data_IF_448176754438
#
_entry.id   IF_448176754438
#
_cell.length_a   1.000
_cell.length_b   1.000
_cell.length_c   1.000
_cell.angle_alpha   90.00
_cell.angle_beta   90.00
_cell.angle_gamma   90.00
#
_symmetry.space_group_name_H-M   'P 1'
#
loop_
_entity.id
_entity.type
_entity.pdbx_description
1 polymer ?
#
# COMPACT_ATOMS: atom_id res chain seq x y z
N UNK A 1 9.47 31.20 22.98
CA UNK A 1 9.82 29.95 23.44
C UNK A 1 8.28 29.60 23.82
N UNK A 2 7.21 30.04 24.63
CA UNK A 2 5.86 29.27 24.77
C UNK A 2 5.02 29.02 23.37
N UNK A 3 5.06 30.19 22.31
CA UNK A 3 3.99 30.42 21.02
C UNK A 3 4.94 29.28 20.37
N UNK A 4 6.00 28.82 19.99
CA UNK A 4 6.75 28.39 19.26
C UNK A 4 6.38 26.59 19.53
N UNK A 5 6.34 26.38 21.03
CA UNK A 5 5.90 25.21 21.55
C UNK A 5 4.52 25.12 20.76
N UNK A 6 3.57 26.45 21.17
CA UNK A 6 2.05 25.46 21.09
C UNK A 6 1.84 25.38 19.17
N UNK A 7 2.53 26.57 18.73
CA UNK A 7 2.58 26.10 16.85
C UNK A 7 2.93 24.60 16.62
N UNK A 8 4.40 24.10 17.42
CA UNK A 8 4.78 22.69 16.94
C UNK A 8 4.45 21.87 17.30
N UNK A 9 3.56 21.94 18.52
CA UNK A 9 2.34 20.96 19.10
C UNK A 9 1.53 20.83 17.86
N UNK A 10 0.55 21.81 17.29
CA UNK A 10 -0.55 22.21 16.65
C UNK A 10 0.16 21.22 15.17
N UNK A 11 1.46 21.61 14.81
CA UNK A 11 2.06 21.16 14.02
C UNK A 11 2.67 19.28 13.92
N UNK A 12 2.58 18.97 14.97
CA UNK A 12 2.82 17.68 15.01
C UNK A 12 1.30 16.98 14.95
N UNK A 13 0.23 17.54 15.64
CA UNK A 13 -0.74 16.53 15.12
C UNK A 13 -1.37 16.88 14.08
N UNK A 14 -0.82 17.22 12.54
CA UNK A 14 -0.84 17.14 11.34
C UNK A 14 0.39 16.33 11.02
N UNK A 15 1.13 15.72 11.47
CA UNK A 15 2.11 14.73 10.73
C UNK A 15 1.16 13.31 9.96
N UNK A 16 1.23 12.97 9.25
CA UNK A 16 1.33 12.43 8.76
C UNK A 16 2.54 10.60 8.68
N UNK A 17 1.86 9.50 9.23
CA UNK A 17 2.86 8.17 9.07
C UNK A 17 2.52 7.68 8.06
N UNK A 18 3.59 7.48 7.09
CA UNK A 18 3.24 6.79 6.06
C UNK A 18 4.58 6.40 5.06
N UNK A 19 4.44 5.11 4.62
CA UNK A 19 6.02 4.86 3.95
C UNK A 19 5.78 4.52 2.65
N UNK A 20 5.40 4.90 1.84
CA UNK A 20 4.94 4.89 0.13
C UNK A 20 5.85 5.11 -0.28
N UNK A 21 6.94 3.78 -0.75
CA UNK A 21 8.34 3.99 -1.68
C UNK A 21 8.37 4.96 -2.76
N UNK A 22 7.29 4.22 -3.61
CA UNK A 22 7.20 5.39 -4.78
C UNK A 22 7.20 7.03 -4.48
N UNK A 23 6.91 7.49 -3.83
CA UNK A 23 6.86 9.00 -3.39
C UNK A 23 8.28 9.55 -2.86
N UNK A 24 9.17 8.51 -2.64
CA UNK A 24 10.58 8.86 -2.42
C UNK A 24 11.29 9.99 -3.78
N UNK A 25 10.64 9.32 -5.06
CA UNK A 25 11.34 9.88 -6.54
C UNK A 25 9.98 11.37 -6.35
N UNK A 26 10.84 11.98 -7.36
CA UNK A 26 9.85 13.49 -7.77
C UNK A 26 9.10 12.75 -8.83
N UNK A 27 8.24 13.92 -8.79
CA UNK A 27 7.27 13.49 -9.61
C UNK A 27 7.45 13.36 -10.93
N UNK A 28 8.38 14.30 -11.36
CA UNK A 28 8.37 13.97 -12.60
C UNK A 28 9.74 12.99 -13.14
N UNK A 29 10.23 12.23 -12.31
CA UNK A 29 10.87 11.00 -12.78
C UNK A 29 10.45 9.79 -13.07
N UNK A 30 11.30 9.14 -13.81
CA UNK A 30 10.45 7.69 -14.76
C UNK A 30 9.78 6.89 -13.77
N UNK A 31 10.23 6.53 -12.63
CA UNK A 31 9.46 5.92 -11.94
C UNK A 31 8.22 6.16 -11.47
N UNK A 32 8.30 7.72 -11.46
CA UNK A 32 6.98 8.30 -10.46
C UNK A 32 6.01 8.13 -11.67
N UNK A 33 6.50 8.59 -13.11
CA UNK A 33 5.50 8.47 -13.80
C UNK A 33 5.34 7.07 -14.15
N UNK A 34 5.76 5.66 -14.19
CA UNK A 34 5.66 4.81 -14.41
C UNK A 34 4.04 4.05 -13.71
N UNK A 35 5.12 4.26 -12.37
CA UNK A 35 3.92 4.22 -11.39
C UNK A 35 2.26 4.96 -11.31
N UNK A 36 2.10 6.18 -11.90
CA UNK A 36 0.83 6.25 -12.29
C UNK A 36 0.20 5.95 -13.13
N UNK A 37 1.25 5.61 -14.40
CA UNK A 37 0.38 4.85 -15.51
C UNK A 37 -0.17 3.49 -14.68
N UNK A 38 0.95 2.50 -14.19
CA UNK A 38 0.58 1.25 -14.13
C UNK A 38 -0.66 1.51 -12.93
N UNK A 39 -0.49 2.71 -12.44
CA UNK A 39 -2.36 2.58 -11.75
C UNK A 39 -3.68 3.04 -12.39
N UNK A 40 -3.13 3.93 -13.47
CA UNK A 40 -4.41 4.21 -14.00
C UNK A 40 -4.39 2.78 -14.76
N UNK A 41 -4.09 2.77 -15.73
CA UNK A 41 -4.14 2.01 -16.74
C UNK A 41 -3.80 0.46 -16.62
N UNK A 42 -3.17 -0.24 -15.42
CA UNK A 42 -3.11 -1.72 -14.92
C UNK A 42 -4.10 -1.69 -13.76
N UNK A 43 -4.59 -1.55 -13.01
CA UNK A 43 -5.55 -1.72 -12.20
C UNK A 43 -4.87 -0.96 -10.45
N UNK A 44 -3.34 -1.25 -10.69
CA UNK A 44 -2.82 -0.72 -9.30
C UNK A 44 -1.41 -1.10 -8.98
N UNK A 45 -0.46 -0.49 -8.34
CA UNK A 45 0.95 -0.67 -8.28
C UNK A 45 1.33 -1.01 -7.05
N UNK A 46 -0.07 -1.29 -6.33
CA UNK A 46 0.33 -2.19 -5.01
C UNK A 46 -0.93 -3.19 -4.98
N UNK A 47 -0.18 -4.48 -4.52
CA UNK A 47 -0.56 -5.76 -4.31
C UNK A 47 -1.17 -5.97 -2.53
N UNK A 48 -2.47 -6.39 -2.61
CA UNK A 48 -2.85 -7.13 -1.71
C UNK A 48 -3.56 -8.64 -1.80
N UNK A 49 -2.89 -9.22 -1.06
CA UNK A 49 -2.88 -10.66 -1.19
C UNK A 49 -3.77 -11.55 -0.03
N UNK A 50 -5.28 -12.18 -0.63
CA UNK A 50 -5.76 -13.03 0.08
C UNK A 50 -5.40 -14.54 0.23
N UNK A 51 -4.94 -15.36 0.79
CA UNK A 51 -4.79 -16.79 1.44
C UNK A 51 -5.94 -17.37 2.01
N UNK A 52 -6.93 -17.86 0.90
CA UNK A 52 -8.09 -18.79 1.79
C UNK A 52 -7.44 -20.29 1.61
N UNK A 53 -7.49 -21.11 2.78
CA UNK A 53 -6.91 -22.29 3.34
C UNK A 53 -8.26 -22.89 4.02
N UNK A 54 -8.05 -23.74 3.69
CA UNK A 54 -8.60 -25.75 3.63
C UNK A 54 -7.89 -26.45 4.60
N UNK A 55 -8.92 -27.45 5.32
CA UNK A 55 -8.11 -28.30 5.78
C UNK A 55 -7.86 -29.60 4.51
N UNK A 56 -8.76 -29.75 4.01
CA UNK A 56 -8.97 -30.80 2.39
C UNK A 56 -8.80 -29.77 1.28
N UNK A 57 -8.73 -30.13 0.32
CA UNK A 57 -9.00 -30.21 -0.82
C UNK A 57 -10.29 -29.85 -1.64
N UNK A 58 -11.22 -30.84 -1.20
CA UNK A 58 -12.23 -31.04 -1.16
C UNK A 58 -13.68 -30.13 -0.46
N UNK A 59 -13.16 -29.66 0.60
CA UNK A 59 -13.79 -28.21 1.77
C UNK A 59 -12.92 -26.84 0.81
N UNK A 60 -11.50 -26.92 0.18
CA UNK A 60 -11.61 -25.69 -0.65
C UNK A 60 -11.66 -25.53 -1.87
N UNK A 61 -12.53 -26.25 -2.71
CA UNK A 61 -12.85 -26.35 -3.85
C UNK A 61 -14.67 -26.74 -4.19
N UNK A 62 -14.97 -26.82 -2.60
CA UNK A 62 -16.88 -26.51 -2.83
C UNK A 62 -17.10 -25.24 -3.27
N UNK A 63 -18.15 -25.38 -4.29
CA UNK A 63 -18.65 -24.33 -4.93
C UNK A 63 -18.68 -23.04 -4.06
N UNK A 64 -19.55 -23.36 -3.09
CA UNK A 64 -20.26 -22.19 -1.74
C UNK A 64 -18.91 -21.24 -1.58
N UNK A 65 -16.90 -21.78 -1.69
CA UNK A 65 -15.88 -21.38 -1.00
C UNK A 65 -15.36 -20.72 -2.36
N UNK A 66 -15.62 -20.84 -3.10
CA UNK A 66 -15.35 -20.23 -4.83
C UNK A 66 -16.03 -19.36 -5.01
N UNK A 67 -17.31 -19.37 -4.73
CA UNK A 67 -18.53 -18.45 -4.97
C UNK A 67 -18.09 -17.39 -4.09
N UNK A 68 -17.68 -17.82 -2.83
CA UNK A 68 -17.51 -16.90 -1.77
C UNK A 68 -16.33 -15.41 -2.38
N UNK A 69 -15.73 -16.19 -2.39
CA UNK A 69 -14.26 -15.37 -3.23
C UNK A 69 -14.63 -14.58 -4.43
N UNK A 70 -15.17 -15.38 -5.51
CA UNK A 70 -15.89 -14.38 -6.55
C UNK A 70 -16.38 -13.49 -6.20
N UNK A 71 -17.69 -13.43 -5.25
CA UNK A 71 -18.45 -12.52 -4.75
C UNK A 71 -17.67 -11.34 -4.42
N UNK A 72 -16.51 -11.40 -3.15
CA UNK A 72 -15.45 -10.76 -2.91
C UNK A 72 -14.90 -9.50 -3.75
N UNK A 73 -14.60 -10.65 -5.07
CA UNK A 73 -13.65 -10.16 -6.25
C UNK A 73 -14.77 -8.82 -6.83
N UNK A 74 -15.71 -9.78 -7.17
CA UNK A 74 -16.74 -8.66 -7.95
C UNK A 74 -17.41 -7.17 -6.83
N UNK A 75 -17.15 -7.38 -5.53
CA UNK A 75 -17.52 -6.59 -4.25
C UNK A 75 -16.96 -6.05 -4.23
N UNK A 76 -15.11 -5.66 -4.44
CA UNK A 76 -14.31 -5.17 -4.46
C UNK A 76 -14.32 -4.25 -5.45
N UNK A 77 -13.85 -4.79 -6.64
CA UNK A 77 -14.35 -3.70 -7.83
C UNK A 77 -14.78 -2.78 -8.42
N UNK A 78 -16.10 -3.20 -7.72
CA UNK A 78 -17.81 -2.61 -7.86
C UNK A 78 -17.67 -1.18 -6.72
N UNK A 79 -17.45 -1.61 -5.92
CA UNK A 79 -17.79 -0.68 -4.79
C UNK A 79 -16.87 -0.18 -4.31
N UNK A 80 -15.34 -0.69 -4.12
CA UNK A 80 -14.08 -0.26 -3.57
C UNK A 80 -13.05 0.79 -4.86
N UNK A 81 -13.82 1.93 -4.83
CA UNK A 81 -12.76 3.03 -5.34
C UNK A 81 -11.59 2.84 -5.86
N UNK A 82 -10.59 2.49 -4.88
CA UNK A 82 -9.51 2.15 -4.61
C UNK A 82 -8.84 1.01 -4.82
N UNK A 83 -9.53 -0.01 -5.17
CA UNK A 83 -8.96 -1.73 -5.66
C UNK A 83 -9.43 -1.09 -7.21
N UNK A 84 -8.69 -1.78 -8.13
CA UNK A 84 -8.42 -1.39 -9.48
C UNK A 84 -8.96 -2.62 -9.93
N UNK A 85 -7.98 -3.87 -9.76
CA UNK A 85 -8.05 -5.09 -10.00
C UNK A 85 -7.97 -5.98 -9.41
N UNK A 86 -8.71 -7.28 -9.28
CA UNK A 86 -8.97 -8.69 -8.58
C UNK A 86 -8.64 -9.45 -9.17
N UNK A 87 -7.52 -10.18 -9.30
CA UNK A 87 -7.37 -11.42 -9.62
C UNK A 87 -6.77 -12.96 -9.25
N UNK A 88 -7.76 -13.92 -9.30
CA UNK A 88 -7.04 -14.84 -8.19
C UNK A 88 -7.45 -16.43 -8.70
N UNK A 89 -7.54 -17.18 -8.26
CA UNK A 89 -7.62 -18.69 -8.43
C UNK A 89 -9.09 -18.89 -9.34
N UNK A 90 -10.12 -18.23 -9.08
CA UNK A 90 -11.61 -18.03 -9.33
C UNK A 90 -11.42 -17.82 -10.24
N UNK A 91 -10.90 -16.68 -10.74
CA UNK A 91 -10.86 -16.38 -12.67
C UNK A 91 -10.41 -17.33 -13.32
N UNK A 92 -9.43 -18.08 -13.09
CA UNK A 92 -8.84 -19.56 -13.74
C UNK A 92 -10.21 -20.41 -14.00
N UNK A 93 -10.60 -20.75 -12.92
CA UNK A 93 -11.78 -21.63 -12.91
C UNK A 93 -12.66 -21.36 -13.91
N UNK A 94 -12.94 -19.84 -13.51
CA UNK A 94 -14.26 -19.47 -14.61
C UNK A 94 -13.57 -19.31 -16.26
N UNK A 95 -12.64 -19.02 -16.39
CA UNK A 95 -11.93 -19.27 -17.89
C UNK A 95 -12.12 -20.51 -18.01
N UNK A 96 -11.90 -21.35 -17.65
CA UNK A 96 -11.68 -22.88 -17.73
C UNK A 96 -13.17 -23.26 -18.26
N UNK A 97 -14.12 -22.93 -17.48
CA UNK A 97 -15.42 -23.30 -17.19
C UNK A 97 -16.09 -22.30 -18.72
N UNK A 98 -15.71 -21.37 -19.01
CA UNK A 98 -15.99 -20.32 -20.24
C UNK A 98 -15.61 -21.50 -21.37
N UNK A 99 -14.53 -21.56 -21.68
CA UNK A 99 -14.03 -22.48 -23.02
C UNK A 99 -14.29 -23.75 -22.99
N UNK A 100 -14.65 -24.47 -21.93
CA UNK A 100 -15.50 -25.81 -22.14
C UNK A 100 -16.84 -25.88 -22.76
N UNK A 101 -17.59 -24.49 -22.25
CA UNK A 101 -19.00 -24.45 -22.54
C UNK A 101 -19.81 -23.69 -23.86
N UNK A 102 -18.49 -23.26 -24.88
CA UNK A 102 -18.58 -22.26 -25.75
C UNK A 102 -19.19 -22.81 -26.46
N UNK A 103 -19.79 -24.04 -26.66
CA UNK A 103 -20.48 -24.85 -27.69
C UNK A 103 -22.38 -25.20 -27.39
N UNK A 104 -21.93 -24.55 -26.32
CA UNK A 104 -23.22 -24.91 -25.34
C UNK A 104 -24.22 -23.96 -25.12
N UNK A 105 -26.09 -24.35 -25.56
CA UNK A 105 -26.54 -22.99 -25.55
C UNK A 105 -27.16 -22.82 -24.14
N UNK A 106 -27.45 -21.46 -23.53
CA UNK A 106 -28.01 -21.56 -22.11
C UNK A 106 -29.16 -21.81 -22.04
N UNK A 107 -29.94 -22.71 -20.82
CA UNK A 107 -31.33 -23.15 -20.67
C UNK A 107 -31.94 -21.56 -21.02
N UNK A 108 -32.86 -21.13 -21.95
CA UNK A 108 -34.00 -20.53 -22.35
C UNK A 108 -33.71 -19.86 -23.91
N UNK A 109 -32.26 -20.28 -24.49
CA UNK A 109 -32.35 -20.62 -25.82
C UNK A 109 -32.49 -21.54 -26.37
N UNK A 110 -32.33 -22.83 -25.44
CA UNK A 110 -32.58 -24.25 -26.09
C UNK A 110 -34.48 -24.67 -26.64
N UNK A 111 -34.81 -23.24 -26.58
CA UNK A 111 -36.45 -23.35 -27.07
C UNK A 111 -36.47 -22.66 -28.52
N UNK A 112 -35.55 -22.02 -28.55
CA UNK A 112 -35.49 -20.80 -29.84
C UNK A 112 -34.57 -21.52 -31.31
N UNK A 113 -33.70 -22.45 -30.83
CA UNK A 113 -32.68 -23.54 -31.41
C UNK A 113 -33.22 -24.60 -31.67
N UNK A 114 -34.20 -25.36 -31.32
CA UNK A 114 -34.72 -26.52 -31.45
C UNK A 114 -35.11 -26.69 -32.95
N UNK A 115 -34.62 -26.12 -33.96
CA UNK A 115 -34.99 -26.17 -35.41
C UNK A 115 -33.77 -26.61 -35.89
N UNK A 116 -33.42 -27.90 -35.85
CA UNK A 116 -31.79 -28.05 -37.15
C UNK A 116 -30.37 -27.67 -36.55
N UNK A 117 -29.95 -28.29 -36.11
CA UNK A 117 -28.57 -29.11 -36.54
C UNK A 117 -28.51 -30.47 -35.79
N UNK A 118 -28.61 -31.28 -36.00
CA UNK A 118 -27.94 -32.75 -36.36
C UNK A 118 -26.58 -32.69 -36.97
N UNK A 119 -25.47 -32.46 -36.42
CA UNK A 119 -24.42 -32.19 -36.76
C UNK A 119 -23.54 -32.39 -35.44
N UNK A 120 -23.47 -33.76 -35.15
CA UNK A 120 -22.14 -34.31 -34.63
C UNK A 120 -21.01 -33.81 -34.50
N UNK A 121 -20.46 -33.48 -33.71
CA UNK A 121 -18.76 -32.86 -34.05
C UNK A 121 -18.77 -34.12 -33.16
N UNK A 122 -17.92 -35.11 -34.04
CA UNK A 122 -17.07 -36.28 -33.73
C UNK A 122 -15.41 -35.61 -33.28
N UNK A 123 -15.60 -35.98 -32.71
CA UNK A 123 -13.86 -35.63 -32.05
C UNK A 123 -13.49 -36.53 -32.68
N UNK A 124 -12.27 -35.76 -33.93
CA UNK A 124 -11.27 -36.86 -34.51
C UNK A 124 -10.25 -36.53 -33.97
N UNK A 125 -9.79 -37.41 -33.48
CA UNK A 125 -8.46 -38.23 -32.46
C UNK A 125 -7.08 -37.45 -33.09
N UNK A 126 -6.95 -36.24 -33.65
CA UNK A 126 -5.19 -36.03 -34.61
C UNK A 126 -5.11 -34.17 -34.56
N UNK A 127 -6.26 -33.81 -33.90
CA UNK A 127 -5.64 -32.21 -33.87
C UNK A 127 -4.90 -31.84 -32.56
N UNK A 128 -3.65 -31.79 -32.93
CA UNK A 128 -2.86 -31.58 -32.26
C UNK A 128 -3.44 -29.96 -31.14
N UNK A 129 -4.35 -30.46 -29.77
CA UNK A 129 -4.38 -29.17 -29.00
C UNK A 129 -3.10 -28.94 -27.71
N UNK A 130 -2.35 -28.32 -28.79
CA UNK A 130 -0.82 -27.56 -28.29
C UNK A 130 -1.90 -26.15 -27.59
N UNK A 131 -1.67 -26.93 -26.08
CA UNK A 131 -1.96 -25.78 -25.20
C UNK A 131 -1.07 -24.80 -25.04
N UNK A 132 -0.11 -23.97 -26.16
CA UNK A 132 0.82 -23.03 -26.18
C UNK A 132 -0.20 -22.09 -26.58
N UNK A 133 -1.51 -22.03 -26.78
CA UNK A 133 -2.32 -21.12 -27.09
C UNK A 133 -3.22 -20.16 -25.60
N UNK A 134 -2.67 -20.80 -24.38
CA UNK A 134 -3.49 -20.33 -23.30
C UNK A 134 -1.91 -20.05 -22.40
N UNK A 135 -1.03 -19.07 -22.96
CA UNK A 135 -0.37 -18.76 -22.47
C UNK A 135 -0.64 -17.56 -21.52
N UNK A 136 -0.49 -17.47 -20.52
CA UNK A 136 -0.64 -16.24 -19.25
C UNK A 136 0.43 -15.00 -20.05
N UNK A 137 1.10 -14.95 -21.04
CA UNK A 137 1.47 -14.10 -21.82
C UNK A 137 0.31 -13.17 -22.21
N UNK A 138 -0.84 -13.47 -22.24
CA UNK A 138 -1.62 -11.99 -22.50
C UNK A 138 -2.30 -11.47 -21.00
N UNK A 139 -1.35 -11.69 -19.88
CA UNK A 139 -1.16 -11.17 -18.74
C UNK A 139 0.89 -10.49 -18.39
N UNK A 140 1.62 -11.09 -19.66
CA UNK A 140 2.01 -10.73 -19.35
C UNK A 140 2.85 -9.71 -20.44
N UNK A 141 3.29 -8.22 -19.51
CA UNK A 141 3.42 -6.90 -20.32
C UNK A 141 4.55 -7.21 -20.83
N UNK A 142 4.89 -7.67 -22.62
CA UNK A 142 5.97 -7.31 -23.32
C UNK A 142 5.32 -7.40 -24.18
N UNK A 143 5.05 -6.48 -25.19
CA UNK A 143 5.43 -6.38 -26.44
C UNK A 143 3.88 -5.84 -27.57
N UNK A 144 3.64 -5.11 -27.91
CA UNK A 144 2.72 -4.63 -28.92
C UNK A 144 3.41 -5.29 -29.97
N UNK A 145 3.61 -6.14 -30.50
CA UNK A 145 3.08 -6.69 -31.54
C UNK A 145 1.51 -7.26 -32.00
N UNK A 146 1.04 -6.29 -32.61
CA UNK A 146 0.15 -6.77 -33.04
C UNK A 146 -0.25 -8.17 -34.29
N UNK A 147 -0.21 -9.09 -33.44
CA UNK A 147 0.20 -10.65 -34.38
C UNK A 147 -1.90 -10.34 -34.71
N UNK A 148 -2.02 -10.28 -35.86
CA UNK A 148 -3.43 -10.73 -36.43
C UNK A 148 -3.53 -12.10 -36.34
N UNK A 149 -4.47 -11.99 -35.11
CA UNK A 149 -4.93 -13.33 -35.13
C UNK A 149 -6.08 -13.85 -36.08
N UNK A 150 -6.03 -14.77 -36.85
CA UNK A 150 -6.58 -15.34 -37.86
C UNK A 150 -8.01 -14.76 -37.35
N UNK A 151 -9.01 -13.78 -38.06
CA UNK A 151 -10.09 -14.11 -37.37
C UNK A 151 -11.31 -15.14 -37.95
N UNK A 152 -11.04 -15.56 -36.95
CA UNK A 152 -12.01 -17.09 -37.11
C UNK A 152 -13.22 -15.84 -37.14
N UNK A 153 -13.92 -15.89 -38.11
CA UNK A 153 -15.55 -15.22 -38.18
C UNK A 153 -16.51 -16.25 -37.57
N UNK A 154 -16.00 -16.16 -36.12
CA UNK A 154 -17.34 -16.45 -35.48
C UNK A 154 -18.77 -16.05 -35.93
N UNK A 155 -19.39 -16.15 -37.29
CA UNK A 155 -20.39 -15.69 -37.35
C UNK A 155 -21.56 -16.37 -36.48
N UNK A 156 -21.51 -14.88 -35.68
CA UNK A 156 -23.04 -14.55 -35.17
C UNK A 156 -23.96 -14.40 -36.39
N UNK A 157 -24.39 -15.36 -36.53
CA UNK A 157 -25.68 -15.72 -37.70
C UNK A 157 -26.64 -14.42 -37.46
N UNK A 158 -26.54 -13.26 -36.66
CA UNK A 158 -27.90 -12.88 -36.76
C UNK A 158 -29.23 -12.49 -37.30
N UNK A 159 -28.70 -13.32 -38.92
CA UNK A 159 -30.13 -13.66 -39.92
C UNK A 159 -30.80 -14.72 -38.86
N UNK A 160 -30.57 -15.53 -37.81
CA UNK A 160 -31.06 -16.93 -37.22
C UNK A 160 -32.32 -16.35 -36.37
N UNK A 161 -32.33 -14.64 -35.42
CA UNK A 161 -32.40 -14.11 -34.93
C UNK A 161 -33.53 -13.44 -35.52
N UNK A 162 -35.00 -13.54 -34.85
CA UNK A 162 -35.98 -12.33 -35.59
C UNK A 162 -35.73 -11.00 -34.29
N UNK A 163 -36.71 -10.09 -34.61
CA UNK A 163 -36.82 -8.90 -34.17
C UNK A 163 -37.36 -9.13 -32.68
N UNK A 164 -38.27 -9.99 -32.47
CA UNK A 164 -38.94 -10.20 -31.27
C UNK A 164 -37.67 -10.71 -30.70
N UNK A 165 -37.12 -11.88 -30.94
CA UNK A 165 -35.52 -12.55 -30.16
C UNK A 165 -34.85 -11.69 -29.51
N UNK A 166 -34.61 -10.75 -30.34
CA UNK A 166 -33.38 -9.00 -30.18
C UNK A 166 -34.27 -7.90 -29.21
N UNK A 167 -35.33 -7.99 -29.21
CA UNK A 167 -36.08 -7.59 -28.13
C UNK A 167 -35.90 -7.33 -26.85
N UNK A 168 -36.59 -9.46 -26.87
CA UNK A 168 -36.28 -10.25 -25.68
C UNK A 168 -35.42 -10.12 -25.33
N UNK A 169 -34.29 -10.27 -25.56
CA UNK A 169 -32.94 -10.28 -24.73
C UNK A 169 -32.26 -9.13 -24.33
N UNK A 170 -32.71 -7.90 -24.63
CA UNK A 170 -32.38 -5.81 -24.92
C UNK A 170 -33.30 -6.09 -23.23
N UNK A 171 -34.74 -6.73 -23.33
CA UNK A 171 -35.64 -6.42 -22.68
C UNK A 171 -35.08 -7.02 -21.03
N UNK A 172 -34.74 -8.45 -21.02
CA UNK A 172 -33.95 -9.30 -20.25
C UNK A 172 -32.63 -8.77 -19.53
N UNK A 173 -32.03 -8.04 -20.86
CA UNK A 173 -30.77 -7.31 -20.28
C UNK A 173 -30.78 -5.80 -19.32
N UNK A 174 -31.76 -5.51 -19.68
CA UNK A 174 -32.66 -3.66 -19.03
C UNK A 174 -33.34 -4.42 -18.00
N UNK A 175 -34.12 -5.38 -17.27
CA UNK A 175 -34.26 -5.64 -16.30
C UNK A 175 -33.62 -6.21 -15.25
N UNK A 176 -32.44 -6.91 -15.95
CA UNK A 176 -31.45 -7.19 -14.53
C UNK A 176 -30.43 -6.19 -13.61
N UNK A 177 -30.82 -5.20 -14.59
CA UNK A 177 -30.52 -3.50 -13.76
C UNK A 177 -30.61 -2.47 -14.85
N UNK A 178 -31.47 -1.41 -13.95
CA UNK A 178 -32.34 -0.18 -15.49
C UNK A 178 -31.43 0.87 -15.37
N UNK A 179 -29.84 0.39 -14.71
CA UNK A 179 -28.84 1.80 -14.75
C UNK A 179 -27.33 1.28 -15.73
N UNK A 180 -27.70 -0.10 -16.74
CA UNK A 180 -26.37 -0.37 -17.62
C UNK A 180 -26.11 1.01 -18.19
N UNK A 181 -24.98 0.86 -18.05
CA UNK A 181 -24.15 1.75 -19.29
C UNK A 181 -24.11 0.89 -20.51
N UNK A 182 -23.41 1.21 -21.35
CA UNK A 182 -23.85 0.37 -23.04
C UNK A 182 -22.73 -0.93 -22.86
N UNK A 183 -21.64 -0.67 -22.04
CA UNK A 183 -20.44 -1.55 -21.65
C UNK A 183 -21.27 -2.38 -21.01
N UNK A 184 -21.78 -2.75 -20.21
CA UNK A 184 -21.98 -3.81 -18.99
C UNK A 184 -23.03 -3.94 -19.79
N UNK A 185 -24.65 -3.41 -20.74
CA UNK A 185 -25.21 -4.00 -21.83
C UNK A 185 -25.11 -4.95 -22.50
N UNK A 186 -23.76 -4.67 -23.36
CA UNK A 186 -22.80 -5.28 -24.26
C UNK A 186 -22.88 -6.86 -23.63
N UNK A 187 -21.73 -6.61 -22.26
CA UNK A 187 -21.11 -7.47 -21.71
C UNK A 187 -22.32 -9.05 -21.16
N UNK A 188 -23.97 -8.26 -20.81
CA UNK A 188 -24.83 -9.21 -20.47
C UNK A 188 -25.90 -9.53 -21.16
N UNK A 189 -25.77 -8.85 -22.71
CA UNK A 189 -25.88 -9.67 -24.03
C UNK A 189 -25.05 -10.93 -24.57
N UNK A 190 -23.60 -10.43 -24.55
CA UNK A 190 -22.99 -11.74 -25.34
C UNK A 190 -23.44 -12.74 -23.67
N UNK A 191 -23.81 -12.42 -22.69
CA UNK A 191 -24.09 -13.64 -21.57
C UNK A 191 -24.89 -14.14 -21.71
N UNK A 192 -26.10 -13.50 -22.24
CA UNK A 192 -27.69 -14.02 -22.40
C UNK A 192 -27.58 -14.79 -23.98
N UNK A 193 -26.77 -14.60 -24.89
CA UNK A 193 -26.50 -15.31 -26.12
C UNK A 193 -25.30 -16.97 -26.19
N UNK A 194 -24.97 -16.64 -25.14
CA UNK A 194 -23.35 -17.65 -24.49
C UNK A 194 -22.51 -16.89 -25.77
N UNK A 195 -22.31 -15.89 -26.44
CA UNK A 195 -21.43 -15.60 -27.21
C UNK A 195 -20.06 -16.31 -26.76
N UNK A 196 -18.73 -16.96 -26.93
CA UNK A 196 -17.43 -16.96 -26.92
C UNK A 196 -18.03 -17.94 -25.37
N UNK A 197 -19.06 -18.31 -25.00
CA UNK A 197 -18.84 -19.37 -23.86
C UNK A 197 -19.26 -18.24 -22.42
N UNK A 198 -19.54 -17.37 -22.58
CA UNK A 198 -19.79 -15.87 -21.87
C UNK A 198 -20.94 -16.50 -21.04
N UNK A 199 -21.80 -17.18 -20.77
CA UNK A 199 -22.92 -17.57 -19.87
C UNK A 199 -22.67 -18.68 -19.14
N UNK A 200 -21.16 -19.23 -19.24
CA UNK A 200 -20.88 -19.87 -18.18
C UNK A 200 -19.41 -19.47 -17.78
N UNK A 201 -19.06 -18.05 -18.03
CA UNK A 201 -17.95 -17.43 -17.42
C UNK A 201 -18.44 -17.01 -15.85
N UNK A 202 -18.48 -18.13 -14.97
CA UNK A 202 -19.03 -18.15 -13.71
C UNK A 202 -18.52 -19.80 -12.85
N UNK A 203 -18.42 -19.49 -11.83
CA UNK A 203 -18.50 -20.77 -11.03
C UNK A 203 -19.21 -21.71 -10.96
N UNK A 204 -18.91 -22.84 -11.32
CA UNK A 204 -20.14 -24.15 -11.41
C UNK A 204 -20.79 -24.29 -10.12
N UNK A 205 -22.04 -23.84 -9.93
CA UNK A 205 -22.72 -23.72 -8.47
C UNK A 205 -23.99 -24.55 -8.50
N UNK A 206 -24.65 -24.69 -9.57
CA UNK A 206 -25.53 -25.40 -10.20
C UNK A 206 -25.20 -26.91 -10.79
N UNK A 207 -25.72 -28.09 -10.12
CA UNK A 207 -25.18 -29.72 -10.90
C UNK A 207 -25.82 -29.46 -12.00
N UNK A 208 -27.25 -29.37 -11.95
CA UNK A 208 -28.16 -29.89 -12.68
C UNK A 208 -27.85 -28.92 -13.82
N UNK A 209 -27.44 -27.66 -14.07
CA UNK A 209 -26.90 -27.06 -15.21
C UNK A 209 -25.15 -27.57 -16.35
N UNK A 210 -24.59 -28.64 -15.41
CA UNK A 210 -23.79 -29.30 -15.70
C UNK A 210 -23.46 -30.41 -15.94
N UNK A 211 -24.80 -31.09 -15.96
CA UNK A 211 -25.73 -32.67 -16.30
C UNK A 211 -24.88 -33.23 -15.24
N UNK A 212 -24.42 -32.44 -13.95
CA UNK A 212 -24.36 -33.66 -13.11
C UNK A 212 -25.71 -33.45 -11.86
N UNK A 213 -25.57 -34.57 -10.85
CA UNK A 213 -26.88 -34.95 -10.15
C UNK A 213 -25.92 -34.41 -8.54
N UNK A 214 -25.11 -34.33 -8.28
CA UNK A 214 -24.54 -33.70 -6.84
C UNK A 214 -23.99 -32.75 -6.82
N UNK A 215 -23.88 -31.73 -5.67
CA UNK A 215 -22.69 -31.01 -5.76
C UNK A 215 -20.96 -31.70 -5.47
N UNK A 216 -20.84 -32.90 -4.98
CA UNK A 216 -19.50 -33.60 -4.84
C UNK A 216 -19.34 -33.78 -6.65
N UNK A 217 -20.16 -34.35 -7.35
CA UNK A 217 -19.57 -34.20 -8.76
C UNK A 217 -19.39 -33.06 -9.26
N UNK A 218 -19.63 -31.82 -8.89
CA UNK A 218 -19.89 -30.95 -9.50
C UNK A 218 -17.91 -30.22 -9.12
N UNK A 219 -17.76 -30.49 -7.39
CA UNK A 219 -16.34 -30.97 -7.30
C UNK A 219 -15.71 -31.45 -7.97
N UNK A 220 -15.88 -32.43 -8.52
CA UNK A 220 -15.10 -33.63 -9.18
C UNK A 220 -14.65 -32.58 -11.05
N UNK A 221 -15.75 -31.43 -11.05
CA UNK A 221 -15.57 -31.16 -12.32
C UNK A 221 -14.64 -30.20 -12.37
N UNK A 222 -14.47 -29.64 -11.22
CA UNK A 222 -14.03 -28.36 -11.10
C UNK A 222 -12.47 -28.83 -10.75
N UNK A 223 -12.31 -29.94 -9.62
CA UNK A 223 -10.75 -30.64 -9.96
C UNK A 223 -10.38 -31.43 -10.72
N UNK A 224 -11.08 -31.61 -11.87
CA UNK A 224 -10.70 -32.49 -13.20
C UNK A 224 -10.28 -31.13 -13.95
N UNK A 225 -10.39 -29.46 -13.69
CA UNK A 225 -10.08 -28.29 -14.57
C UNK A 225 -9.20 -28.15 -13.79
N UNK A 226 -8.34 -28.62 -12.95
CA UNK A 226 -7.10 -28.58 -12.25
C UNK A 226 -6.37 -29.36 -13.01
N UNK A 227 -6.59 -30.13 -13.39
CA UNK A 227 -5.19 -31.10 -13.99
C UNK A 227 -4.44 -30.65 -15.55
N UNK A 228 -5.76 -29.79 -16.07
CA UNK A 228 -5.73 -28.75 -16.80
C UNK A 228 -4.78 -28.41 -16.97
N UNK A 229 -4.47 -27.38 -15.70
CA UNK A 229 -3.75 -26.47 -15.39
C UNK A 229 -2.08 -26.97 -14.67
N UNK A 230 -2.12 -28.10 -14.57
CA UNK A 230 -0.92 -28.85 -13.89
C UNK A 230 0.10 -28.74 -14.76
N UNK A 231 0.40 -28.53 -16.27
CA UNK A 231 1.08 -28.31 -17.20
C UNK A 231 2.17 -27.34 -16.91
N UNK A 232 1.57 -26.19 -16.57
CA UNK A 232 2.13 -24.90 -16.07
C UNK A 232 2.86 -24.17 -14.72
N UNK A 233 3.70 -24.54 -14.58
CA UNK A 233 5.43 -24.93 -13.34
C UNK A 233 4.91 -23.27 -12.43
N UNK A 234 4.10 -22.56 -12.90
CA UNK A 234 3.98 -21.10 -12.20
C UNK A 234 2.47 -20.55 -11.69
N UNK A 235 1.91 -21.38 -11.70
CA UNK A 235 0.11 -20.75 -11.16
C UNK A 235 0.25 -19.88 -9.63
N UNK A 236 1.00 -19.49 -9.69
CA UNK A 236 1.22 -18.76 -8.48
C UNK A 236 0.00 -18.54 -7.19
N UNK A 237 -1.72 -18.91 -7.62
CA UNK A 237 -2.62 -19.08 -7.21
C UNK A 237 -3.10 -20.09 -6.63
N UNK A 238 -2.38 -21.61 -6.58
CA UNK A 238 -2.35 -22.40 -5.63
C UNK A 238 -1.27 -22.45 -5.31
N UNK A 239 -1.22 -23.52 -3.38
CA UNK A 239 -0.03 -23.93 -3.07
C UNK A 239 0.13 -25.21 -3.97
N UNK A 240 -0.90 -25.84 -4.58
CA UNK A 240 -0.33 -27.59 -5.39
C UNK A 240 -1.71 -27.08 -6.24
N UNK A 241 -1.10 -27.87 -7.80
CA UNK A 241 -1.45 -27.74 -8.91
C UNK A 241 -2.72 -28.75 -9.10
N UNK A 242 -2.55 -29.68 -8.27
CA UNK A 242 -3.06 -30.81 -8.48
C UNK A 242 -4.79 -30.82 -7.24
N UNK A 243 -3.36 -30.74 -5.95
CA UNK A 243 -4.25 -31.03 -4.67
C UNK A 243 -4.84 -29.91 -3.42
N UNK A 244 -4.89 -28.21 -4.12
CA UNK A 244 -5.00 -27.36 -3.49
C UNK A 244 -5.65 -27.43 -2.01
N UNK A 245 -4.45 -26.94 -1.11
CA UNK A 245 -5.64 -26.71 0.20
C UNK A 245 -5.30 -25.00 0.36
N UNK A 246 -4.95 -24.09 -0.32
CA UNK A 246 -4.81 -22.75 -0.36
C UNK A 246 -4.67 -22.33 -1.84
N UNK A 247 -5.56 -21.51 -1.90
CA UNK A 247 -5.54 -21.00 -2.95
C UNK A 247 -5.10 -19.20 -2.81
N UNK A 248 -5.00 -17.95 -3.92
CA UNK A 248 -4.56 -16.87 -3.70
C UNK A 248 -5.62 -16.23 -4.46
N UNK A 249 -5.78 -15.37 -4.17
CA UNK A 249 -5.90 -14.10 -4.67
C UNK A 249 -5.28 -12.69 -5.04
N UNK A 250 -5.56 -11.93 -5.50
CA UNK A 250 -4.75 -10.83 -6.03
C UNK A 250 -5.33 -9.18 -5.57
N UNK A 251 -5.05 -8.63 -5.24
CA UNK A 251 -5.51 -7.65 -5.35
C UNK A 251 -5.22 -6.18 -5.63
N UNK A 252 -5.31 -5.48 -6.27
CA UNK A 252 -4.18 -4.35 -7.27
C UNK A 252 -5.21 -2.92 -6.76
N UNK A 253 -4.20 -2.46 -5.87
CA UNK A 253 -4.86 -0.87 -5.70
C UNK A 253 -3.90 0.33 -6.21
N UNK A 254 -5.06 1.12 -6.60
CA UNK A 254 -4.52 2.19 -7.32
C UNK A 254 -4.19 3.24 -6.02
N UNK A 255 -4.21 3.33 -4.94
CA UNK A 255 -3.90 3.67 -4.12
C UNK A 255 -2.01 3.85 -3.69
N UNK A 256 -1.76 4.63 -3.10
CA UNK A 256 -0.14 4.72 -2.34
C UNK A 256 -0.09 4.60 -1.15
N UNK A 257 -1.52 5.37 -0.40
CA UNK A 257 -1.15 5.87 0.98
C UNK A 257 -1.71 5.14 1.70
N UNK A 258 -1.01 4.16 2.85
CA UNK A 258 -1.51 3.78 4.16
C UNK A 258 -2.99 3.18 4.84
N UNK A 259 -3.22 4.71 4.64
CA UNK A 259 -4.64 4.96 5.31
C UNK A 259 -5.88 4.18 4.54
N UNK A 260 -5.73 4.35 3.20
CA UNK A 260 -6.71 3.85 1.88
C UNK A 260 -6.67 2.47 1.86
N UNK A 261 -5.17 1.25 1.85
CA UNK A 261 -4.87 0.57 2.02
C UNK A 261 -5.26 0.03 3.34
N UNK A 262 -5.41 0.51 4.58
CA UNK A 262 -5.98 -0.11 5.78
C UNK A 262 -7.67 -0.37 5.74
N UNK A 263 -7.75 0.78 5.05
CA UNK A 263 -9.50 0.87 5.02
C UNK A 263 -10.07 -0.30 4.23
N UNK A 264 -9.16 -0.25 2.63
CA UNK A 264 -9.36 -1.77 1.81
C UNK A 264 -9.34 -2.82 2.91
N UNK A 265 -8.25 -3.05 3.78
CA UNK A 265 -8.33 -3.73 4.46
C UNK A 265 -9.20 -4.71 5.46
N UNK A 266 -9.90 -3.30 5.98
CA UNK A 266 -10.75 -3.71 7.04
C UNK A 266 -12.31 -3.75 6.38
N UNK A 267 -12.43 -3.40 5.02
CA UNK A 267 -13.58 -3.82 4.33
C UNK A 267 -13.79 -5.11 3.98
N UNK A 268 -12.48 -5.62 3.95
CA UNK A 268 -11.83 -7.30 3.12
C UNK A 268 -12.70 -8.11 4.47
N UNK A 269 -12.12 -8.10 5.37
CA UNK A 269 -12.69 -8.13 6.94
C UNK A 269 -13.76 -8.41 7.27
N UNK A 270 -14.14 -7.02 7.59
CA UNK A 270 -15.89 -7.21 7.50
C UNK A 270 -16.80 -8.03 6.25
N UNK A 271 -16.42 -7.83 5.13
CA UNK A 271 -16.72 -8.87 4.10
C UNK A 271 -16.89 -10.52 4.57
N UNK A 272 -15.71 -10.91 4.65
CA UNK A 272 -15.10 -12.11 5.11
C UNK A 272 -15.83 -12.57 6.13
N UNK A 273 -15.91 -11.32 7.63
CA UNK A 273 -16.81 -12.31 8.98
C UNK A 273 -17.83 -12.46 8.47
N UNK A 274 -18.96 -11.62 7.31
CA UNK A 274 -20.34 -12.28 7.07
C UNK A 274 -20.72 -13.23 5.94
N UNK A 275 -19.72 -13.33 5.18
CA UNK A 275 -19.93 -13.95 3.53
C UNK A 275 -19.17 -15.03 3.37
N UNK A 276 -18.00 -15.38 4.10
CA UNK A 276 -17.68 -16.63 4.03
C UNK A 276 -18.07 -17.99 5.22
N UNK A 277 -17.36 -19.17 4.13
CA UNK A 277 -18.14 -20.17 5.21
C UNK A 277 -16.80 -20.46 6.40
N UNK A 278 -17.72 -20.80 7.35
CA UNK A 278 -16.45 -20.91 8.25
C UNK A 278 -15.11 -21.98 8.74
N UNK A 279 -15.68 -23.17 7.66
CA UNK A 279 -14.68 -24.19 7.79
C UNK A 279 -13.63 -23.45 6.87
N UNK A 280 -13.18 -22.34 6.45
CA UNK A 280 -11.63 -22.05 5.55
C UNK A 280 -11.32 -20.68 6.39
N UNK A 281 -10.34 -20.35 6.31
CA UNK A 281 -9.32 -19.69 7.08
C UNK A 281 -9.05 -18.62 5.89
N UNK A 282 -9.17 -17.16 6.26
CA UNK A 282 -8.69 -16.44 4.94
C UNK A 282 -7.52 -15.66 5.76
N UNK A 283 -6.32 -15.69 5.26
CA UNK A 283 -4.79 -14.90 5.56
C UNK A 283 -5.32 -13.71 4.42
N UNK A 284 -4.34 -12.66 5.03
CA UNK A 284 -4.70 -11.15 4.72
C UNK A 284 -3.00 -10.88 4.45
N UNK A 285 -2.15 -10.63 3.37
CA UNK A 285 -0.57 -10.66 3.00
C UNK A 285 -0.62 -9.84 1.84
N UNK A 286 0.71 -9.90 1.21
CA UNK A 286 1.41 -9.02 0.30
C UNK A 286 1.57 -7.94 0.98
N UNK A 287 2.72 -7.78 -0.57
CA UNK A 287 3.45 -6.72 -0.17
C UNK A 287 2.97 -4.88 0.50
N UNK A 288 1.65 -4.48 0.88
CA UNK A 288 1.05 -3.60 0.98
C UNK A 288 0.89 -4.13 3.08
N UNK A 289 1.02 -5.35 3.40
CA UNK A 289 0.08 -5.72 4.43
C UNK A 289 1.98 -5.71 5.07
N UNK A 290 3.17 -5.71 4.27
CA UNK A 290 4.13 -5.74 4.64
C UNK A 290 4.68 -4.24 4.76
N UNK A 291 4.38 -2.92 3.91
CA UNK A 291 4.72 -1.61 3.98
C UNK A 291 3.93 -1.20 5.28
N UNK A 292 3.04 -1.93 5.64
CA UNK A 292 2.36 -1.23 6.74
C UNK A 292 2.64 -1.23 8.18
N UNK A 293 3.01 -3.23 8.08
CA UNK A 293 4.00 -3.45 9.09
C UNK A 293 5.42 -2.60 9.73
N UNK A 294 6.17 -2.20 8.52
CA UNK A 294 7.19 -1.77 8.81
C UNK A 294 6.76 -0.22 8.94
N UNK A 295 5.63 0.39 7.89
CA UNK A 295 5.51 1.88 9.10
C UNK A 295 5.47 1.50 10.59
N UNK A 296 4.61 0.53 10.90
CA UNK A 296 4.15 0.76 12.46
C UNK A 296 5.44 0.63 13.11
N UNK A 297 6.32 0.04 13.10
CA UNK A 297 7.75 -0.58 13.95
C UNK A 297 9.00 0.48 13.50
N UNK A 298 8.37 1.32 12.87
CA UNK A 298 9.29 2.50 12.23
C UNK A 298 8.63 3.66 13.23
N UNK A 299 7.36 3.82 13.24
CA UNK A 299 6.45 4.65 14.10
C UNK A 299 6.84 4.72 15.54
N UNK A 300 6.76 3.33 16.05
CA UNK A 300 6.52 3.10 17.97
C UNK A 300 8.40 2.95 17.79
N UNK A 301 9.21 2.55 16.74
CA UNK A 301 10.97 2.32 17.20
C UNK A 301 11.31 3.90 17.49
N UNK A 302 10.82 4.81 16.64
CA UNK A 302 10.90 6.80 16.38
C UNK A 302 10.52 6.73 17.97
N UNK A 303 9.63 6.98 18.03
CA UNK A 303 9.06 7.44 19.43
C UNK A 303 10.04 6.92 21.00
N UNK A 304 10.12 5.54 20.79
CA UNK A 304 10.78 4.99 21.93
C UNK A 304 12.66 5.82 21.28
N UNK A 305 13.08 6.00 20.28
CA UNK A 305 14.12 6.40 20.04
C UNK A 305 14.41 8.14 20.60
N UNK A 306 13.23 8.75 20.08
CA UNK A 306 13.38 10.48 20.83
C UNK A 306 13.32 10.32 22.25
N UNK A 307 12.56 9.68 23.01
CA UNK A 307 12.48 9.82 23.98
C UNK A 307 13.84 9.00 25.11
N UNK A 308 14.55 8.20 24.71
CA UNK A 308 15.85 7.56 25.36
C UNK A 308 17.01 8.49 24.66
N UNK A 309 16.82 9.18 23.82
CA UNK A 309 17.43 10.26 23.20
C UNK A 309 17.69 11.46 23.75
N UNK A 310 16.36 11.82 24.84
CA UNK A 310 16.17 13.41 25.07
C UNK A 310 16.36 13.06 27.03
N UNK A 311 16.45 11.45 27.17
CA UNK A 311 16.63 10.72 28.52
C UNK A 311 18.27 11.04 28.73
N UNK A 312 19.08 10.06 27.27
CA UNK A 312 20.23 10.15 27.70
C UNK A 312 20.83 11.74 27.56
N UNK A 313 20.70 12.76 26.96
CA UNK A 313 21.12 14.08 27.21
C UNK A 313 20.46 14.64 28.62
N UNK A 314 19.53 14.47 29.13
CA UNK A 314 19.62 14.66 30.46
C UNK A 314 19.78 13.99 31.14
N UNK A 315 20.38 13.04 31.65
CA UNK A 315 21.23 12.22 32.22
C UNK A 315 23.15 12.83 32.16
N UNK A 316 23.45 12.82 30.94
CA UNK A 316 24.78 13.30 30.23
C UNK A 316 24.64 14.52 30.95
N UNK A 317 23.90 15.97 30.78
CA UNK A 317 23.66 16.98 31.15
C UNK A 317 23.81 17.14 33.02
N UNK A 318 23.29 16.53 33.55
CA UNK A 318 22.65 15.95 35.15
C UNK A 318 23.32 15.62 35.61
N UNK A 319 24.54 14.87 35.46
CA UNK A 319 25.68 14.41 35.89
C UNK A 319 26.90 14.98 35.79
N UNK A 320 27.21 15.59 34.63
CA UNK A 320 28.26 16.55 34.01
C UNK A 320 27.98 17.85 35.10
N UNK A 321 27.68 18.61 35.45
CA UNK A 321 26.96 19.66 36.43
C UNK A 321 26.65 18.84 37.97
N UNK A 322 26.17 18.03 38.31
CA UNK A 322 25.70 17.65 39.16
C UNK A 322 24.81 18.48 39.81
N UNK A 323 23.25 18.50 38.59
CA UNK A 323 22.34 19.23 38.82
C UNK A 323 21.30 18.40 38.16
N UNK A 324 20.03 18.19 38.87
CA UNK A 324 18.93 17.81 37.83
C UNK A 324 18.20 19.02 37.06
N UNK A 325 18.55 20.02 37.48
CA UNK A 325 18.39 21.44 36.99
C UNK A 325 19.00 21.60 35.56
N UNK A 326 20.50 21.28 35.82
CA UNK A 326 21.41 21.46 34.77
C UNK A 326 20.83 20.30 33.64
N UNK A 327 20.21 19.11 33.99
CA UNK A 327 19.79 18.64 32.90
C UNK A 327 18.61 18.71 32.02
N UNK A 328 17.76 19.22 32.94
CA UNK A 328 16.00 20.23 31.78
C UNK A 328 17.01 21.18 31.07
N UNK A 329 17.58 21.90 31.75
CA UNK A 329 17.86 23.41 30.73
C UNK A 329 18.78 22.74 29.88
N UNK A 330 19.58 21.79 29.70
CA UNK A 330 20.60 21.24 28.79
C UNK A 330 19.70 20.62 27.84
N UNK A 331 18.52 19.90 28.07
CA UNK A 331 17.45 19.12 27.35
C UNK A 331 16.60 19.96 26.31
N UNK A 332 16.61 21.47 26.74
CA UNK A 332 15.09 22.05 26.17
C UNK A 332 15.60 22.72 24.53
N UNK A 333 16.89 22.74 24.02
CA UNK A 333 17.23 23.12 22.65
C UNK A 333 16.57 21.74 21.73
N UNK A 334 17.03 20.52 22.09
CA UNK A 334 17.15 19.74 21.98
C UNK A 334 15.56 19.12 21.21
N UNK A 335 14.87 19.39 22.74
CA UNK A 335 13.02 19.10 22.10
C UNK A 335 12.83 19.81 21.76
N UNK A 336 13.09 21.12 21.64
CA UNK A 336 12.20 21.96 21.07
C UNK A 336 13.09 22.35 19.24
N UNK A 337 14.30 21.64 18.82
CA UNK A 337 14.60 21.49 18.11
C UNK A 337 13.78 20.24 17.00
N UNK A 338 13.19 19.03 17.81
CA UNK A 338 12.60 17.87 17.65
C UNK A 338 11.25 18.33 17.14
N UNK A 339 10.74 19.51 18.00
CA UNK A 339 9.80 19.61 18.18
C UNK A 339 9.16 20.67 16.72
N UNK A 340 9.85 21.44 16.49
CA UNK A 340 9.63 22.71 15.28
C UNK A 340 10.17 21.26 13.85
N UNK A 341 11.41 20.51 14.04
CA UNK A 341 10.96 19.24 12.85
C UNK A 341 9.46 18.84 12.95
N UNK A 342 9.18 18.09 13.27
CA UNK A 342 7.54 17.80 13.55
C UNK A 342 6.63 18.62 12.82
N UNK A 343 6.77 19.82 13.99
CA UNK A 343 6.27 21.16 13.17
C UNK A 343 5.88 21.21 11.74
N UNK A 344 7.30 21.33 11.27
CA UNK A 344 7.63 21.73 10.09
C UNK A 344 7.02 20.43 8.80
N UNK A 345 7.56 19.30 9.30
CA UNK A 345 6.63 18.10 8.71
C UNK A 345 5.18 18.09 8.40
N UNK A 346 4.38 18.50 9.88
CA UNK A 346 2.99 18.30 9.33
C UNK A 346 2.64 19.72 8.73
N UNK A 347 3.18 21.23 8.45
CA UNK A 347 2.98 22.00 7.86
C UNK A 347 3.19 21.86 6.39
N UNK A 348 4.27 21.43 6.13
CA UNK A 348 4.92 21.03 4.85
C UNK A 348 4.03 20.02 3.90
N UNK A 349 3.54 18.92 5.00
CA UNK A 349 2.80 17.74 4.56
C UNK A 349 4.29 16.88 4.05
N UNK A 350 5.39 16.71 4.82
CA UNK A 350 6.32 15.91 4.91
C UNK A 350 5.78 14.52 5.66
N UNK A 351 5.93 13.51 5.10
CA UNK A 351 5.26 12.44 6.11
C UNK A 351 6.98 11.70 6.94
N UNK A 352 6.01 11.15 8.27
CA UNK A 352 6.97 10.48 8.63
C UNK A 352 7.01 8.91 7.86
N UNK A 353 8.33 8.86 7.36
CA UNK A 353 8.87 7.56 6.45
C UNK A 353 10.10 7.23 7.13
N UNK A 354 10.89 6.16 6.44
CA UNK A 354 11.99 5.41 7.01
C UNK A 354 12.66 6.44 6.90
N UNK A 355 13.05 7.34 5.64
CA UNK A 355 14.22 8.39 5.79
C UNK A 355 13.92 9.04 6.65
N UNK A 356 12.75 9.60 7.15
CA UNK A 356 12.71 11.18 7.63
C UNK A 356 12.39 10.52 9.14
N UNK A 357 12.69 9.67 9.44
CA UNK A 357 12.55 9.04 10.92
C UNK A 357 13.59 9.20 11.48
N UNK A 358 15.12 8.65 10.46
CA UNK A 358 16.43 8.70 10.60
C UNK A 358 17.07 10.45 11.39
N UNK A 359 16.17 11.06 10.88
CA UNK A 359 16.50 12.61 10.98
C UNK A 359 16.64 12.88 12.20
N UNK A 360 15.55 12.58 12.89
CA UNK A 360 15.32 13.00 15.14
C UNK A 360 16.58 12.25 15.27
N UNK A 361 16.73 11.31 15.25
CA UNK A 361 18.32 10.71 15.86
C UNK A 361 19.40 11.12 15.23
N UNK A 362 19.94 11.36 13.87
CA UNK A 362 20.91 12.51 13.80
C UNK A 362 20.62 13.97 14.30
N UNK A 363 19.78 14.28 14.40
CA UNK A 363 19.42 15.98 14.87
C UNK A 363 19.98 15.64 16.25
N UNK A 364 19.92 14.66 17.06
CA UNK A 364 20.01 14.66 18.67
C UNK A 364 21.28 14.46 18.67
N UNK A 365 22.10 13.80 17.96
CA UNK A 365 23.96 13.56 18.21
C UNK A 365 24.37 15.08 17.89
N UNK A 366 23.89 15.68 16.55
CA UNK A 366 24.46 16.83 16.29
C UNK A 366 24.13 18.04 17.29
N UNK A 367 22.91 18.21 17.94
CA UNK A 367 22.39 19.21 18.61
C UNK A 367 22.76 19.68 20.16
N UNK A 368 23.56 18.54 20.57
CA UNK A 368 23.36 18.82 22.03
C UNK A 368 24.71 19.70 22.21
N UNK A 369 26.04 19.30 21.49
CA UNK A 369 27.15 19.99 21.64
C UNK A 369 26.95 21.49 21.55
N UNK A 370 26.58 22.06 21.02
CA UNK A 370 26.32 23.10 21.26
C UNK A 370 25.53 23.91 22.91
N UNK A 371 25.07 23.20 23.13
CA UNK A 371 24.24 23.51 24.76
C UNK A 371 25.43 23.31 25.96
N UNK A 372 26.07 22.21 25.10
CA UNK A 372 27.10 21.65 26.24
C UNK A 372 28.11 22.97 26.57
N UNK A 373 28.52 23.34 25.34
CA UNK A 373 29.48 24.28 24.85
C UNK A 373 29.67 25.90 25.50
N UNK A 374 27.97 25.79 25.28
CA UNK A 374 27.11 27.30 25.49
C UNK A 374 27.88 27.32 27.21
N UNK A 375 26.59 26.15 27.94
CA UNK A 375 26.76 26.46 29.58
C UNK A 375 28.02 26.23 29.57
N UNK A 376 29.05 25.13 29.62
CA UNK A 376 30.28 25.00 30.51
C UNK A 376 31.05 26.79 30.39
N UNK A 377 30.90 27.22 28.84
CA UNK A 377 32.09 28.48 28.68
C UNK A 377 30.96 29.62 29.40
N UNK A 378 29.52 29.39 29.69
CA UNK A 378 29.15 30.70 30.59
C UNK A 378 29.62 30.72 32.25
N UNK A 379 29.46 29.26 32.38
CA UNK A 379 29.84 29.08 33.77
C UNK A 379 31.39 29.44 34.57
N UNK A 380 32.21 29.06 33.52
CA UNK A 380 33.55 29.53 33.65
C UNK A 380 33.38 31.02 33.52
N UNK A 381 32.97 31.56 32.16
CA UNK A 381 32.55 33.41 32.41
C UNK A 381 32.76 33.72 33.64
N UNK A 382 31.26 33.35 34.15
CA UNK A 382 30.68 33.72 35.65
C UNK A 382 31.19 33.55 36.98
N UNK A 383 32.23 32.54 36.89
CA UNK A 383 32.79 32.40 37.86
C UNK A 383 34.35 33.19 37.92
N UNK A 384 34.69 33.36 36.70
CA UNK A 384 36.16 34.85 36.36
C UNK A 384 35.65 35.76 37.01
N UNK A 385 34.15 36.31 37.97
CA UNK A 385 34.09 37.40 38.69
C UNK A 385 34.16 38.90 37.14
N UNK A 386 34.07 38.47 36.42
CA UNK A 386 34.50 39.69 35.49
C UNK A 386 32.88 40.26 35.19
N UNK A 387 32.57 41.49 35.07
CA UNK A 387 31.22 42.42 34.92
C UNK A 387 30.95 41.85 33.47
N UNK A 388 31.47 41.45 32.48
CA UNK A 388 31.04 41.51 31.11
C UNK A 388 31.29 40.12 31.06
N UNK A 389 30.14 39.01 31.61
CA UNK A 389 30.82 37.54 31.47
C UNK A 389 29.95 37.11 30.39
N UNK A 390 28.66 37.58 30.36
CA UNK A 390 27.61 37.37 29.38
C UNK A 390 28.17 37.88 27.95
N UNK A 391 28.72 39.04 27.47
CA UNK A 391 29.15 39.64 26.28
C UNK A 391 30.58 38.40 26.05
N UNK A 392 31.31 38.18 26.68
CA UNK A 392 32.28 37.32 26.57
C UNK A 392 31.79 36.04 26.29
N UNK A 393 30.91 35.52 27.28
CA UNK A 393 30.31 34.38 26.56
C UNK A 393 30.16 33.93 24.97
N UNK A 394 29.63 35.07 24.38
CA UNK A 394 28.64 35.26 23.16
C UNK A 394 30.11 35.70 22.31
N UNK A 395 30.90 36.41 22.68
CA UNK A 395 32.15 36.48 21.69
C UNK A 395 33.35 34.90 21.64
N UNK A 396 33.11 34.71 22.73
CA UNK A 396 34.44 33.35 22.86
C UNK A 396 33.39 32.18 22.56
N UNK A 397 32.15 31.45 22.61
CA UNK A 397 31.79 30.59 22.33
C UNK A 397 30.51 30.76 21.08
N UNK A 398 29.96 32.19 22.07
CA UNK A 398 28.66 31.80 20.46
C UNK A 398 29.06 32.17 19.14
N UNK A 399 30.23 32.87 18.61
CA UNK A 399 30.43 32.77 17.44
C UNK A 399 31.15 31.36 16.70
N UNK A 400 31.59 30.83 17.93
CA UNK A 400 32.13 29.09 17.15
C UNK A 400 30.92 28.49 17.14
N UNK A 401 29.89 28.69 17.98
CA UNK A 401 28.51 27.61 17.70
C UNK A 401 27.93 28.41 16.39
N UNK A 402 27.56 29.72 16.05
CA UNK A 402 27.02 30.06 14.72
C UNK A 402 28.03 30.05 13.45
N UNK A 403 29.33 29.98 13.84
CA UNK A 403 30.20 29.63 12.39
C UNK A 403 29.58 27.96 12.41
N UNK A 404 29.82 27.09 13.45
CA UNK A 404 29.77 25.93 13.43
C UNK A 404 28.40 25.39 12.53
N UNK A 405 27.01 26.00 13.46
CA UNK A 405 25.64 25.83 12.78
C UNK A 405 25.39 25.90 11.72
N UNK A 406 26.32 26.93 10.90
CA UNK A 406 25.54 27.59 9.48
C UNK A 406 26.93 26.70 8.44
N UNK A 407 28.49 26.17 8.89
CA UNK A 407 29.18 25.30 8.23
C UNK A 407 28.25 24.07 7.71
N UNK A 408 27.74 23.42 9.15
CA UNK A 408 26.85 22.26 8.86
C UNK A 408 25.52 21.82 8.45
N UNK A 409 25.18 23.55 8.73
CA UNK A 409 23.50 23.84 8.15
C UNK A 409 23.95 23.82 6.64
N UNK A 410 25.06 24.53 6.62
CA UNK A 410 25.25 24.51 4.88
C UNK A 410 25.19 23.40 4.13
N UNK A 411 26.26 22.44 4.30
CA UNK A 411 26.75 20.81 3.94
C UNK A 411 25.41 20.10 3.81
N UNK A 412 24.37 20.08 4.65
CA UNK A 412 23.34 19.24 5.02
C UNK A 412 22.18 19.78 4.04
N UNK A 413 22.29 21.35 4.29
CA UNK A 413 21.47 22.08 2.95
C UNK A 413 21.46 21.77 1.39
N UNK A 414 22.86 21.15 1.28
CA UNK A 414 23.55 21.16 -0.18
C UNK A 414 22.32 20.03 -0.57
N UNK A 415 22.10 18.84 0.43
CA UNK A 415 21.19 17.73 -0.24
C UNK A 415 19.83 17.84 -0.49
N UNK A 416 19.25 19.03 -0.19
CA UNK A 416 17.74 20.07 -0.22
C UNK A 416 17.96 19.90 -2.00
N UNK A 417 18.42 19.84 -2.64
CA UNK A 417 18.35 19.91 -3.89
C UNK A 417 18.69 18.67 -4.71
N UNK A 418 18.70 17.55 -3.87
CA UNK A 418 19.08 16.14 -4.39
C UNK A 418 17.48 15.72 -5.39
N UNK A 419 17.36 15.42 -6.14
CA UNK A 419 16.65 14.54 -6.69
C UNK A 419 15.78 13.61 -5.96
N UNK A 420 16.57 12.73 -5.32
CA UNK A 420 15.96 12.14 -4.52
C UNK A 420 15.27 12.64 -3.49
N UNK A 421 13.92 12.10 -3.43
CA UNK A 421 13.05 13.47 -2.19
C UNK A 421 13.50 13.16 -0.63
N UNK A 422 13.59 11.93 -0.31
CA UNK A 422 13.99 11.26 1.10
C UNK A 422 15.44 12.10 1.11
N UNK A 423 16.04 12.15 0.81
CA UNK A 423 17.64 13.04 0.86
C UNK A 423 17.35 14.17 1.00
N UNK A 424 16.54 14.79 -0.22
CA UNK A 424 16.30 16.38 -0.17
C UNK A 424 15.91 16.76 1.58
N UNK A 425 14.56 16.10 1.54
CA UNK A 425 13.86 16.41 2.80
C UNK A 425 14.62 16.08 4.56
N UNK A 426 15.38 14.99 4.03
CA UNK A 426 16.51 14.67 5.36
C UNK A 426 17.96 15.80 5.15
N UNK A 427 18.38 16.08 4.34
CA UNK A 427 19.33 17.79 4.24
C UNK A 427 18.68 18.75 4.77
N UNK A 428 17.64 19.13 4.27
CA UNK A 428 16.73 19.92 4.65
C UNK A 428 16.54 20.34 6.48
N UNK A 429 15.56 19.02 6.98
CA UNK A 429 15.12 19.05 8.25
C UNK A 429 16.84 18.81 9.30
N UNK A 430 17.19 18.08 9.04
CA UNK A 430 18.72 18.22 9.54
C UNK A 430 19.37 20.32 9.34
N UNK A 431 19.66 20.25 8.34
CA UNK A 431 20.06 22.01 8.24
C UNK A 431 18.87 22.51 9.28
N UNK A 432 17.86 22.56 8.86
CA UNK A 432 16.66 23.10 10.41
C UNK A 432 17.09 22.77 11.56
N UNK A 433 17.37 21.56 11.98
CA UNK A 433 17.70 21.48 13.32
C UNK A 433 18.61 21.94 14.06
N UNK A 434 19.93 21.74 13.08
CA UNK A 434 21.16 22.52 13.06
C UNK A 434 20.93 24.30 13.75
N UNK A 435 20.09 25.09 12.70
CA UNK A 435 19.79 26.39 12.86
C UNK A 435 19.29 26.50 14.01
N UNK A 436 18.30 25.87 14.69
CA UNK A 436 17.50 25.97 15.13
C UNK A 436 18.17 25.92 16.39
N UNK A 437 18.73 24.44 17.18
CA UNK A 437 19.34 24.21 18.19
C UNK A 437 20.32 25.57 18.44
N UNK A 438 21.37 25.96 17.10
CA UNK A 438 21.95 27.00 17.65
C UNK A 438 21.59 28.34 18.11
N UNK A 439 20.32 28.71 17.96
CA UNK A 439 19.59 29.52 18.08
C UNK A 439 18.68 29.65 19.17
N UNK A 440 18.30 28.35 19.55
CA UNK A 440 17.90 28.18 21.22
C UNK A 440 18.75 28.37 22.24
N UNK A 441 20.47 27.74 21.83
CA UNK A 441 21.45 27.77 22.60
C UNK A 441 21.87 28.67 22.84
N UNK A 442 21.85 29.99 22.11
CA UNK A 442 22.37 31.16 22.08
C UNK A 442 21.06 32.24 22.50
N UNK A 443 19.95 32.08 22.61
CA UNK A 443 19.08 33.00 22.97
C UNK A 443 18.28 32.25 24.10
N UNK A 444 17.48 31.29 24.24
CA UNK A 444 17.12 30.57 25.51
C UNK A 444 17.43 30.18 26.15
N UNK A 445 18.34 29.65 26.26
CA UNK A 445 19.57 28.94 27.23
C UNK A 445 20.23 29.83 27.86
N UNK A 446 20.55 31.46 27.98
CA UNK A 446 21.07 32.33 28.66
C UNK A 446 19.74 33.49 29.59
N UNK A 447 19.06 33.26 28.15
CA UNK A 447 17.75 34.10 28.87
C UNK A 447 17.38 33.03 30.08
N UNK A 448 17.32 31.61 30.50
CA UNK A 448 16.96 30.35 31.35
C UNK A 448 17.73 30.56 32.41
N UNK A 449 19.16 30.72 32.31
CA UNK A 449 20.42 30.63 33.18
C UNK A 449 20.03 31.85 34.01
N UNK A 450 19.83 33.18 33.50
CA UNK A 450 19.51 34.43 34.09
C UNK A 450 18.57 34.58 35.09
N UNK A 451 17.60 33.56 34.48
CA UNK A 451 16.06 34.00 35.36
C UNK A 451 15.96 32.98 36.60
N UNK A 452 16.25 31.84 36.53
CA UNK A 452 15.91 30.29 37.18
C UNK A 452 17.37 30.91 37.82
N UNK A 453 18.65 31.29 37.61
CA UNK A 453 19.80 31.58 38.39
C UNK A 453 20.05 30.01 39.22
N UNK A 454 20.78 29.18 38.81
CA UNK A 454 21.01 27.46 39.19
C UNK A 454 21.92 27.50 40.05
N UNK A 455 21.64 26.71 41.05
CA UNK A 455 22.84 26.95 41.82
C UNK A 455 24.12 26.21 41.41
N UNK A 456 24.25 25.33 40.28
CA UNK A 456 25.34 24.94 39.55
C UNK A 456 26.20 25.67 39.07
N UNK A 457 25.63 26.82 38.70
CA UNK A 457 26.39 27.72 38.30
C UNK A 457 26.85 29.15 39.10
N UNK A 458 25.83 29.58 39.80
CA UNK A 458 25.38 30.59 41.13
C UNK A 458 26.40 30.51 42.45
N UNK A 459 26.61 29.28 43.01
CA UNK A 459 26.77 29.13 44.29
C UNK A 459 28.00 28.10 43.54
N UNK A 460 29.13 28.88 43.88
CA UNK A 460 30.22 28.12 43.94
C UNK A 460 30.00 27.15 44.72
N UNK A 461 30.51 25.77 44.31
CA UNK A 461 31.54 24.75 44.87
C UNK A 461 32.82 24.07 44.28
#
# INVERSE_FOLDING_TARGET
AALAVVISLYGLSKVIVDNAVVEFFQNETDISRSDRFIREYFGGSKDLSLVIVADTTEELLHPDVLQAVDNLSAYLTEYVPTVGKVVGFTDIIKRINQVFNVGESPEGLQSIISHNTQDSFGFNDTDDFGFGGFGFDDFSFNNTQYIETPKQENNFNITQYNTADILRFLDNAAGKSPRLNGSDLVKELKRLTNYEGMAYYEIPTNPQRYGKETHEELQRLIANYLVLLSGDDDSGYSNDPLEPTAIRTMIQMRTTGSRDSQAVIDTVKEYIAVNFPKNVRVIIGGGITYEMAVTDLIFNSQLISIFISVLIVFLIMAVSNKSLIAGVIGSVPLTLAILCNFAVMGFLGIKLSLGTALISSLAVGIGIDYTIHFIEFFKHEYRSGEPDFLRRTFIGCGKAILINALSVGAGFGVLAFSQFKIIAELGALIALSMMITAFVSLTVIPALLMVIKPKFIYNGE
#
